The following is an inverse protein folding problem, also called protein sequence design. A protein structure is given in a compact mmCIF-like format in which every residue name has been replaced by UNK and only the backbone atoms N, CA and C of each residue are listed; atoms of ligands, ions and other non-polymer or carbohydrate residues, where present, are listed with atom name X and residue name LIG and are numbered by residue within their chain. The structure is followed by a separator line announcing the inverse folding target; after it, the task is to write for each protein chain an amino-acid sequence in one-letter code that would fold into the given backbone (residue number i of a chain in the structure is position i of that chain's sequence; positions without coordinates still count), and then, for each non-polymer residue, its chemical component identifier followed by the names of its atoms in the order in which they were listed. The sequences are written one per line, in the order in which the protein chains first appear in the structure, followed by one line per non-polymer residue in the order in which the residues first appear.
data_IF_426350067004
#
_entry.id   IF_426350067004
#
_cell.length_a   1.000
_cell.length_b   1.000
_cell.length_c   1.000
_cell.angle_alpha   90.00
_cell.angle_beta   90.00
_cell.angle_gamma   90.00
#
_symmetry.space_group_name_H-M   'P 1'
#
loop_
_entity.id
_entity.type
_entity.pdbx_description
1 polymer ?
#
# COMPACT_ATOMS: atom_id res chain seq x y z
N UNK A 1 18.81 -6.12 16.44
CA UNK A 1 18.75 -6.80 14.92
C UNK A 1 18.00 -7.60 14.64
N UNK A 2 16.93 -6.44 13.45
CA UNK A 2 15.88 -7.05 12.93
C UNK A 2 16.94 -8.24 11.81
N UNK A 3 15.85 -9.25 11.29
CA UNK A 3 16.04 -10.46 10.74
C UNK A 3 16.33 -9.95 9.50
N UNK A 4 17.19 -10.18 8.35
CA UNK A 4 17.67 -9.81 7.30
C UNK A 4 16.34 -10.44 6.23
N UNK A 5 15.85 -9.55 5.21
CA UNK A 5 14.75 -10.04 4.07
C UNK A 5 15.19 -11.20 4.14
N UNK A 6 14.35 -12.76 3.93
CA UNK A 6 14.59 -13.58 3.32
C UNK A 6 14.82 -13.67 1.59
N UNK A 7 15.95 -14.64 1.36
CA UNK A 7 16.45 -14.90 -0.12
C UNK A 7 14.84 -15.34 -0.75
N UNK A 8 15.10 -14.70 -2.18
CA UNK A 8 14.03 -15.12 -2.82
C UNK A 8 13.97 -16.97 -2.84
N UNK A 9 14.75 -17.26 -3.20
CA UNK A 9 14.97 -19.07 -3.09
C UNK A 9 14.47 -19.50 -1.99
N UNK A 10 14.68 -18.99 -0.59
CA UNK A 10 14.28 -19.13 0.53
C UNK A 10 12.77 -18.97 0.82
N UNK A 11 12.33 -17.62 0.48
CA UNK A 11 10.80 -17.53 -0.10
C UNK A 11 9.69 -18.70 -0.98
N UNK A 12 10.59 -18.79 -1.58
CA UNK A 12 10.44 -20.67 -2.64
C UNK A 12 10.32 -21.66 -2.03
N UNK A 13 11.16 -22.05 -1.03
CA UNK A 13 11.04 -23.07 -0.56
C UNK A 13 9.69 -23.26 0.54
N UNK A 14 9.39 -22.07 1.72
CA UNK A 14 8.63 -21.92 2.72
C UNK A 14 7.16 -21.57 1.93
N UNK A 15 7.12 -20.84 0.82
CA UNK A 15 5.81 -21.08 0.25
C UNK A 15 5.32 -22.40 -0.60
N UNK A 16 6.27 -22.81 -1.45
CA UNK A 16 6.20 -23.57 -2.46
C UNK A 16 5.15 -24.93 -1.61
N UNK A 17 5.40 -25.38 -0.43
CA UNK A 17 5.25 -26.46 0.31
C UNK A 17 3.69 -26.26 0.86
N UNK A 18 3.32 -25.14 1.58
CA UNK A 18 1.93 -24.94 2.12
C UNK A 18 0.68 -24.43 0.51
N UNK A 19 1.99 -24.00 -0.74
CA UNK A 19 0.54 -23.89 -1.85
C UNK A 19 0.28 -25.08 -2.67
N UNK A 20 1.25 -26.41 -2.26
CA UNK A 20 0.98 -27.65 -2.86
C UNK A 20 -0.03 -28.16 -2.13
N UNK A 21 0.43 -28.23 -0.56
CA UNK A 21 -0.65 -28.82 0.15
C UNK A 21 -2.12 -27.83 0.30
N UNK A 22 -2.09 -26.55 -0.08
CA UNK A 22 -3.40 -26.15 -0.19
C UNK A 22 -3.96 -27.10 -1.71
N UNK A 23 -3.35 -27.11 -2.54
CA UNK A 23 -3.84 -27.92 -3.83
C UNK A 23 -4.40 -29.05 -3.62
N UNK A 24 -3.89 -29.94 -2.65
CA UNK A 24 -3.62 -31.82 -2.70
C UNK A 24 -5.00 -31.67 -0.72
N UNK A 25 -5.17 -31.08 -0.52
CA UNK A 25 -5.84 -31.16 0.96
C UNK A 25 -7.00 -29.74 0.87
N UNK A 26 -8.05 -30.04 0.61
CA UNK A 26 -8.63 -28.26 0.62
C UNK A 26 -9.46 -28.03 1.84
N UNK A 27 -10.01 -29.11 2.21
CA UNK A 27 -10.30 -29.37 3.48
C UNK A 27 -9.46 -29.10 5.03
N UNK A 28 -8.55 -28.92 5.10
CA UNK A 28 -7.37 -29.11 6.42
C UNK A 28 -7.26 -27.39 6.33
N UNK A 29 -7.17 -26.47 5.36
CA UNK A 29 -6.90 -25.04 5.63
C UNK A 29 -8.27 -24.52 5.09
N UNK A 30 -8.35 -23.67 6.36
CA UNK A 30 -9.66 -22.51 5.86
C UNK A 30 -9.60 -21.66 4.64
N UNK A 31 -10.50 -21.07 4.27
CA UNK A 31 -10.44 -20.39 3.18
C UNK A 31 -9.60 -18.96 3.30
N UNK A 32 -9.65 -18.28 4.38
CA UNK A 32 -8.61 -17.32 4.83
C UNK A 32 -7.49 -17.83 4.62
N UNK A 33 -7.00 -18.64 4.91
CA UNK A 33 -5.37 -19.20 5.05
C UNK A 33 -5.03 -19.53 3.74
N UNK A 34 -6.08 -20.30 2.96
CA UNK A 34 -5.63 -20.35 1.36
C UNK A 34 -5.32 -19.24 0.62
N UNK A 35 -6.41 -18.24 0.80
CA UNK A 35 -6.72 -16.87 0.08
C UNK A 35 -4.95 -16.04 0.65
N UNK A 36 -4.91 -15.78 1.81
CA UNK A 36 -3.63 -15.21 2.40
C UNK A 36 -2.40 -15.62 1.55
N UNK A 37 -2.06 -17.05 1.36
CA UNK A 37 -1.32 -18.06 1.23
C UNK A 37 -0.60 -17.62 -0.66
N UNK A 38 -2.27 -17.74 -1.24
CA UNK A 38 -2.00 -17.31 -2.89
C UNK A 38 -1.62 -15.81 -3.41
N UNK A 39 -2.37 -14.91 -1.99
CA UNK A 39 -1.42 -13.68 -2.52
C UNK A 39 -0.12 -13.34 -2.24
N UNK A 40 0.28 -14.15 -1.07
CA UNK A 40 2.11 -14.18 -1.04
C UNK A 40 2.40 -14.59 -1.91
N UNK A 41 2.29 -16.10 -2.49
CA UNK A 41 2.81 -16.67 -3.61
C UNK A 41 2.71 -15.67 -5.01
N UNK A 42 1.76 -14.83 -4.98
CA UNK A 42 1.99 -13.91 -6.02
C UNK A 42 3.01 -12.38 -5.82
N UNK A 43 2.84 -12.04 -4.75
CA UNK A 43 4.15 -11.48 -4.54
C UNK A 43 5.21 -11.46 -4.38
N UNK A 44 5.67 -12.34 -3.83
CA UNK A 44 7.40 -12.48 -3.57
C UNK A 44 7.78 -13.85 -4.30
N UNK A 45 6.98 -15.06 -4.92
CA UNK A 45 7.67 -15.90 -6.04
C UNK A 45 7.21 -15.39 -7.40
N UNK A 46 6.18 -15.50 -7.30
CA UNK A 46 5.81 -15.14 -8.90
C UNK A 46 6.20 -13.38 -9.38
N UNK A 47 6.34 -12.88 -8.32
CA UNK A 47 6.46 -11.39 -8.68
C UNK A 47 5.60 -11.06 -9.41
N UNK A 48 3.99 -10.90 -9.36
CA UNK A 48 3.02 -10.23 -10.26
C UNK A 48 2.12 -9.54 -9.20
N UNK A 49 2.27 -8.26 -8.62
CA UNK A 49 1.68 -8.11 -8.02
C UNK A 49 0.10 -7.45 -8.57
N UNK A 50 -0.33 -7.31 -9.95
CA UNK A 50 -1.38 -6.97 -10.27
C UNK A 50 -2.29 -8.45 -9.77
N UNK A 51 -1.53 -9.45 -10.20
CA UNK A 51 -2.48 -10.80 -9.37
C UNK A 51 -2.59 -10.81 -7.88
N UNK A 52 -1.71 -10.61 -7.64
CA UNK A 52 -1.94 -10.50 -5.89
C UNK A 52 -2.69 -9.38 -5.13
N UNK A 53 -2.96 -8.30 -5.92
CA UNK A 53 -4.14 -7.17 -5.66
C UNK A 53 -5.53 -7.45 -6.42
N UNK A 54 -5.70 -8.48 -7.32
CA UNK A 54 -6.73 -8.93 -7.97
C UNK A 54 -7.48 -10.08 -6.64
N UNK A 55 -6.60 -11.19 -6.20
CA UNK A 55 -6.71 -12.28 -5.02
C UNK A 55 -6.59 -11.34 -4.17
N UNK A 56 -5.99 -10.33 -3.31
CA UNK A 56 -6.24 -9.70 -2.38
C UNK A 56 -7.63 -8.84 -2.39
N UNK A 57 -8.45 -8.39 -3.37
CA UNK A 57 -9.46 -7.73 -3.38
C UNK A 57 -10.58 -8.84 -3.39
N UNK A 58 -10.50 -10.16 -4.27
CA UNK A 58 -11.24 -11.52 -4.18
C UNK A 58 -11.60 -11.83 -2.47
N UNK A 59 -10.47 -11.69 -1.17
CA UNK A 59 -10.53 -12.40 0.05
C UNK A 59 -11.13 -11.27 0.56
N UNK A 60 -11.68 -9.91 0.33
CA UNK A 60 -12.43 -8.90 1.05
C UNK A 60 -13.94 -9.60 1.14
N UNK A 61 -14.41 -9.34 2.10
CA UNK A 61 -15.65 -9.62 2.32
C UNK A 61 -16.61 -8.93 1.34
N UNK A 62 -17.64 -9.50 1.10
CA UNK A 62 -18.91 -8.89 0.05
C UNK A 62 -19.25 -7.01 0.60
N UNK A 63 -19.53 -6.22 -0.36
CA UNK A 63 -19.90 -4.97 -0.06
C UNK A 63 -18.52 -4.13 0.72
N UNK A 64 -17.38 -5.02 0.89
CA UNK A 64 -16.05 -4.19 1.40
C UNK A 64 -15.55 -2.23 0.83
N UNK A 65 -16.22 -2.16 -0.28
CA UNK A 65 -15.77 -0.80 -0.86
C UNK A 65 -16.76 0.26 -0.38
N UNK A 66 -17.44 -0.13 0.24
CA UNK A 66 -18.43 0.64 1.56
C UNK A 66 -17.98 1.01 2.43
N UNK A 67 -17.54 -0.02 3.31
CA UNK A 67 -16.86 -0.54 4.40
C UNK A 67 -15.67 0.42 4.88
N UNK A 68 -15.28 1.48 5.91
CA UNK A 68 -14.34 2.72 5.72
C UNK A 68 -13.26 1.65 6.86
N UNK A 69 -13.51 1.08 7.10
CA UNK A 69 -12.06 -0.15 7.59
C UNK A 69 -11.90 -0.75 6.78
N UNK A 70 -12.89 -1.26 5.58
CA UNK A 70 -12.00 -2.59 4.83
C UNK A 70 -11.38 -1.91 3.55
N UNK A 71 -12.04 -0.52 3.38
CA UNK A 71 -11.13 0.01 2.05
C UNK A 71 -9.85 0.75 3.10
N UNK A 72 -9.50 1.09 4.00
CA UNK A 72 -8.11 1.18 4.56
C UNK A 72 -7.03 0.03 5.43
N UNK A 73 -7.81 -0.81 5.78
CA UNK A 73 -7.08 -2.63 5.57
C UNK A 73 -6.46 -2.57 3.77
N UNK A 74 -7.10 -2.49 2.84
CA UNK A 74 -6.96 -2.79 1.75
C UNK A 74 -5.94 -1.67 1.52
N UNK A 75 -6.00 -0.39 1.64
CA UNK A 75 -5.17 0.67 1.15
C UNK A 75 -3.98 0.56 2.31
N UNK A 76 -4.10 0.27 3.22
CA UNK A 76 -2.64 0.06 3.86
C UNK A 76 -2.14 -1.32 3.94
N UNK A 77 -2.51 -2.55 3.31
CA UNK A 77 -1.80 -3.80 2.67
C UNK A 77 -1.23 -3.57 1.35
N UNK A 78 -1.19 -2.16 0.32
CA UNK A 78 -0.94 -1.76 -0.36
C UNK A 78 0.08 -0.75 -0.41
N UNK A 79 0.07 0.17 0.69
CA UNK A 79 1.06 0.26 1.40
C UNK A 79 2.78 -0.13 1.96
N UNK A 80 1.74 -1.27 2.61
CA UNK A 80 3.39 -2.09 3.12
C UNK A 80 3.81 -2.76 2.23
N UNK A 81 3.60 -3.25 0.69
CA UNK A 81 3.88 -4.11 0.16
C UNK A 81 4.20 -2.82 -1.15
N UNK A 82 3.97 -1.70 -0.89
CA UNK A 82 4.56 -0.41 -1.95
C UNK A 82 4.00 -0.95 -3.17
N UNK A 83 2.73 -1.37 -3.26
CA UNK A 83 2.35 -1.24 -5.04
C UNK A 83 0.68 -0.66 -5.26
N UNK A 84 0.40 -0.65 -6.49
CA UNK A 84 -0.85 0.37 -6.49
C UNK A 84 -1.06 1.23 -5.66
N UNK A 85 -0.33 1.98 -5.69
CA UNK A 85 -0.22 2.90 -4.22
C UNK A 85 -1.44 4.68 -5.06
N UNK A 86 -1.64 4.03 -5.85
CA UNK A 86 -2.46 5.66 -6.72
C UNK A 86 -4.05 4.42 -6.62
N UNK A 87 -4.31 3.60 -6.53
CA UNK A 87 -5.33 3.43 -5.77
C UNK A 87 -5.74 3.28 -4.37
N UNK A 88 -4.44 2.83 -3.44
CA UNK A 88 -4.59 2.87 -2.20
C UNK A 88 -4.64 4.11 -1.76
N UNK A 89 -4.31 5.09 -2.30
CA UNK A 89 -4.46 6.80 -1.92
C UNK A 89 -6.38 7.05 -2.48
N UNK A 90 -7.06 6.65 -3.18
CA UNK A 90 -8.19 6.88 -3.54
C UNK A 90 -9.13 6.43 -2.47
N UNK A 91 -8.78 4.87 -2.44
CA UNK A 91 -9.49 4.20 -1.35
C UNK A 91 -9.69 4.85 -0.10
N UNK A 92 -8.38 4.83 0.24
CA UNK A 92 -7.86 5.78 1.46
C UNK A 92 -8.89 7.21 1.98
N UNK A 93 -9.24 7.72 0.65
CA UNK A 93 -9.81 9.32 0.98
C UNK A 93 -10.94 8.86 0.57
N UNK A 94 -11.98 7.69 -0.06
CA UNK A 94 -12.65 7.20 0.47
C UNK A 94 -13.53 6.65 1.51
N UNK A 95 -12.68 6.11 2.17
CA UNK A 95 -12.61 5.81 3.61
C UNK A 95 -13.19 6.77 4.36
N UNK A 96 -12.22 8.01 4.49
CA UNK A 96 -11.82 9.41 5.13
C UNK A 96 -13.24 10.27 5.49
N UNK A 97 -14.08 10.12 3.93
CA UNK A 97 -15.41 10.39 3.89
C UNK A 97 -16.69 9.98 4.18
N UNK A 98 -16.06 8.58 4.24
CA UNK A 98 -17.42 7.63 4.75
C UNK A 98 -17.48 7.05 6.38
N UNK A 99 -15.85 7.42 6.46
CA UNK A 99 -16.47 7.38 8.29
C UNK A 99 -16.34 8.60 8.86
N UNK A 100 -17.63 8.13 9.93
CA UNK A 100 -18.06 9.54 11.06
C UNK A 100 -17.25 9.33 12.36
N UNK A 101 -16.31 8.26 13.00
CA UNK A 101 -15.86 8.24 13.99
C UNK A 101 -14.61 8.83 14.03
N UNK A 102 -14.48 9.40 15.22
CA UNK A 102 -12.95 10.60 15.24
C UNK A 102 -11.85 9.53 15.24
N UNK A 103 -12.03 8.38 15.92
CA UNK A 103 -10.92 7.49 16.09
C UNK A 103 -10.42 6.53 14.58
N UNK A 104 -11.74 6.05 13.88
CA UNK A 104 -11.25 5.51 12.66
C UNK A 104 -10.75 6.54 11.86
N UNK A 105 -11.25 8.01 11.92
CA UNK A 105 -10.76 8.96 11.05
C UNK A 105 -9.35 9.04 11.02
N UNK A 106 -8.86 9.04 12.21
CA UNK A 106 -6.88 9.26 12.52
C UNK A 106 -6.63 8.39 12.07
N UNK A 107 -6.76 7.04 12.11
CA UNK A 107 -6.39 5.84 11.55
C UNK A 107 -6.08 5.54 10.20
N UNK A 108 -7.43 6.47 9.50
CA UNK A 108 -7.12 6.15 7.80
C UNK A 108 -6.34 7.81 7.45
N UNK A 109 -6.31 8.68 8.39
CA UNK A 109 -5.61 9.58 7.78
C UNK A 109 -4.39 9.22 7.72
N UNK A 110 -3.61 8.66 9.20
CA UNK A 110 -2.95 8.17 9.17
C UNK A 110 -2.05 7.01 7.91
N UNK A 111 -2.93 6.20 7.73
CA UNK A 111 -2.73 5.47 6.43
C UNK A 111 -2.36 5.98 4.95
N UNK A 112 -3.11 7.37 4.69
CA UNK A 112 -3.13 7.70 3.88
C UNK A 112 -1.85 9.11 3.93
N UNK A 113 -1.06 9.86 5.00
CA UNK A 113 -0.36 10.11 4.79
C UNK A 113 1.17 9.09 4.61
N UNK A 114 1.35 8.12 5.25
CA UNK A 114 2.12 7.36 4.57
C UNK A 114 2.03 7.09 3.42
N UNK A 115 0.78 6.58 2.98
CA UNK A 115 0.73 6.74 1.04
C UNK A 115 1.52 7.98 0.43
N UNK A 116 0.80 8.92 0.88
CA UNK A 116 1.39 10.09 0.36
C UNK A 116 3.08 10.43 0.11
N UNK A 117 3.20 10.37 1.42
CA UNK A 117 5.21 10.29 1.77
C UNK A 117 5.61 9.65 1.00
N UNK A 118 5.28 8.28 0.68
CA UNK A 118 6.19 7.20 -0.03
C UNK A 118 5.56 7.44 -1.82
N UNK A 119 4.72 8.04 -2.27
CA UNK A 119 4.14 8.54 -3.02
C UNK A 119 5.51 9.56 -4.05
N UNK A 120 5.67 11.01 -2.50
CA UNK A 120 6.30 11.90 -2.94
C UNK A 120 7.41 11.22 -2.99
N UNK A 121 8.28 10.56 -2.15
CA UNK A 121 9.44 9.58 -2.99
C UNK A 121 9.67 9.05 -3.78
N UNK A 122 8.79 8.65 -4.13
CA UNK A 122 8.59 7.87 -5.54
C UNK A 122 8.46 8.72 -6.55
N UNK A 123 8.11 9.89 -6.74
CA UNK A 123 8.04 10.98 -7.18
C UNK A 123 9.34 11.93 -7.72
N UNK A 124 10.11 12.22 -6.15
CA UNK A 124 11.53 12.51 -5.96
C UNK A 124 12.58 11.59 -7.18
N UNK A 125 12.40 10.27 -7.43
CA UNK A 125 13.06 9.00 -8.21
C UNK A 125 13.41 9.26 -9.66
N UNK A 126 11.65 9.85 -10.06
CA UNK A 126 11.14 10.05 -11.39
C UNK A 126 11.97 11.16 -12.06
N UNK A 127 13.10 10.79 -12.95
CA UNK A 127 13.96 12.04 -13.05
C UNK A 127 13.16 12.96 -14.18
N UNK A 128 11.94 12.39 -14.37
CA UNK A 128 11.34 13.07 -15.62
C UNK A 128 10.39 14.13 -14.67
N UNK A 129 10.24 14.01 -13.39
CA UNK A 129 9.55 14.95 -12.34
C UNK A 129 10.08 16.13 -11.57
N UNK A 130 11.28 15.62 -11.31
CA UNK A 130 12.57 16.74 -10.43
C UNK A 130 12.07 18.22 -10.87
N UNK A 131 11.68 18.83 -11.70
CA UNK A 131 11.81 20.29 -12.07
C UNK A 131 10.65 21.08 -11.38
N UNK A 132 9.71 20.26 -10.78
CA UNK A 132 8.52 21.14 -10.09
C UNK A 132 9.13 21.55 -8.25
N UNK A 133 10.23 20.46 -7.64
CA UNK A 133 10.34 21.19 -6.46
C UNK A 133 11.70 22.78 -6.22
N UNK A 134 11.30 23.33 -7.10
CA UNK A 134 12.11 25.29 -7.03
C UNK A 134 11.25 26.27 -7.20
N UNK A 135 10.34 26.38 -6.52
CA UNK A 135 9.73 27.16 -5.99
C UNK A 135 9.21 27.57 -4.46
N UNK A 136 9.82 27.20 -4.07
CA UNK A 136 9.71 28.13 -2.54
C UNK A 136 11.32 28.33 -2.17
N UNK A 137 12.28 29.38 -2.89
CA UNK A 137 13.00 30.09 -2.49
C UNK A 137 12.22 31.12 -1.76
N UNK A 138 12.49 30.93 -0.50
CA UNK A 138 12.85 32.14 0.41
C UNK A 138 12.95 33.64 0.22
N UNK A 139 11.97 34.33 0.14
CA UNK A 139 11.67 35.62 -0.06
C UNK A 139 12.36 36.44 1.13
N UNK A 140 13.89 36.62 1.19
CA UNK A 140 14.35 37.65 2.06
C UNK A 140 14.44 39.59 1.15
N UNK A 141 13.82 40.09 1.70
CA UNK A 141 14.48 41.42 1.27
C UNK A 141 13.29 42.24 0.33
N UNK A 142 12.23 42.70 1.09
CA UNK A 142 11.88 43.99 1.37
C UNK A 142 12.55 44.68 1.80
N UNK A 143 13.65 45.59 1.36
CA UNK A 143 14.15 46.77 1.89
C UNK A 143 15.02 47.26 0.78
N UNK A 144 14.49 47.98 0.29
CA UNK A 144 15.85 49.18 -0.70
C UNK A 144 14.67 50.13 -1.87
N UNK A 145 13.99 50.99 -0.61
CA UNK A 145 13.76 52.71 -0.95
C UNK A 145 14.51 52.79 -1.83
N UNK A 146 13.92 53.53 -3.16
CA UNK A 146 15.66 54.33 -4.22
C UNK A 146 15.00 56.00 -3.55
N UNK A 147 15.98 56.35 -3.50
CA UNK A 147 16.69 57.63 -3.27
C UNK A 147 15.56 58.96 -4.20
N UNK A 148 15.10 59.86 -3.33
CA UNK A 148 15.30 61.53 -3.76
C UNK A 148 16.67 62.06 -3.64
#
# INVERSE_FOLDING_TARGET
MLPKAPQDAELQTYLKEPVQLLENQPDLISERARNEAEVLNCLFVLKDWKQAVEKKKASLPEGWQENPDQLNNFAWWCFENKINLDEAEALARKAVELTTDSKDKANILDTLAEILSLKGKHHILDPSKVRQCKSVELNPISRGMRFH
#
